data_IF_016146459152
#
_entry.id   IF_016146459152
#
_cell.length_a   1.000
_cell.length_b   1.000
_cell.length_c   1.000
_cell.angle_alpha   90.00
_cell.angle_beta   90.00
_cell.angle_gamma   90.00
#
_symmetry.space_group_name_H-M   'P 1'
#
loop_
_entity.id
_entity.type
_entity.pdbx_description
1 polymer ?
#
# COMPACT_ATOMS: atom_id res chain seq x y z
N UNK A 1 18.80 -7.49 11.97
CA UNK A 1 18.07 -8.01 10.58
C UNK A 1 18.10 -7.21 9.60
N UNK A 2 18.48 -7.86 8.21
CA UNK A 2 18.56 -7.66 7.24
C UNK A 2 17.23 -7.27 6.43
N UNK A 3 17.22 -6.25 5.80
CA UNK A 3 16.28 -5.89 4.84
C UNK A 3 16.13 -6.93 3.38
N UNK A 4 15.63 -7.74 3.23
CA UNK A 4 15.35 -8.29 1.69
C UNK A 4 15.80 -6.85 0.83
N UNK A 5 16.89 -7.94 -0.62
CA UNK A 5 17.52 -6.94 -1.09
C UNK A 5 16.09 -5.87 -1.79
N UNK A 6 15.04 -6.91 -2.36
CA UNK A 6 14.35 -5.80 -3.31
C UNK A 6 13.52 -4.66 -2.37
N UNK A 7 14.00 -4.61 -0.92
CA UNK A 7 13.54 -3.22 0.17
C UNK A 7 14.53 -2.53 0.41
N UNK A 8 15.81 -2.93 -0.08
CA UNK A 8 16.98 -2.19 0.35
C UNK A 8 17.07 -1.35 -0.49
N UNK A 9 16.78 0.47 -0.25
CA UNK A 9 17.00 1.40 -0.71
C UNK A 9 16.16 1.86 -1.52
N UNK A 10 14.67 1.51 -1.18
CA UNK A 10 13.61 1.85 -1.22
C UNK A 10 12.90 2.28 -0.28
N UNK A 11 13.42 2.27 1.12
CA UNK A 11 12.12 2.65 1.89
C UNK A 11 13.08 3.97 3.09
N UNK A 12 12.07 4.33 3.26
CA UNK A 12 12.70 5.16 3.84
C UNK A 12 13.04 5.58 5.40
N UNK A 13 11.78 4.28 6.00
CA UNK A 13 12.13 3.45 7.04
C UNK A 13 11.67 2.33 6.66
N UNK A 14 12.17 0.96 7.86
CA UNK A 14 11.52 -0.45 7.33
C UNK A 14 10.59 -0.79 8.16
N UNK A 15 9.24 0.16 7.56
CA UNK A 15 8.17 0.00 8.19
C UNK A 15 6.89 -0.48 6.80
N UNK A 16 5.92 -1.06 7.46
CA UNK A 16 4.58 -1.50 6.61
C UNK A 16 3.51 -0.87 7.29
N UNK A 17 2.56 0.07 6.29
CA UNK A 17 1.45 0.35 7.00
C UNK A 17 0.48 -0.17 7.16
N UNK A 18 0.02 -0.81 8.74
CA UNK A 18 -0.88 -1.40 8.65
C UNK A 18 -2.56 -0.99 8.19
N UNK A 19 -3.05 -1.88 7.82
CA UNK A 19 -4.23 -2.14 6.82
C UNK A 19 -5.31 -1.49 7.68
N UNK A 20 -6.51 -0.42 7.27
CA UNK A 20 -7.05 0.39 8.12
C UNK A 20 -8.75 0.02 7.01
N UNK A 21 -9.96 -0.56 7.80
CA UNK A 21 -10.86 -0.42 7.18
C UNK A 21 -11.33 0.92 7.34
N UNK A 22 -11.80 0.97 5.88
CA UNK A 22 -12.66 1.95 5.52
C UNK A 22 -11.11 3.61 5.16
N UNK A 23 -10.35 3.25 6.13
CA UNK A 23 -9.68 4.48 5.84
C UNK A 23 -8.59 4.08 4.65
N UNK A 24 -7.90 2.92 5.04
CA UNK A 24 -6.55 2.49 3.72
C UNK A 24 -7.31 2.78 2.21
N UNK A 25 -6.95 3.14 1.52
CA UNK A 25 -7.28 3.61 0.45
C UNK A 25 -6.44 3.94 -0.84
N UNK A 26 -6.42 4.08 -2.25
CA UNK A 26 -5.78 4.04 -2.87
C UNK A 26 -4.78 5.67 -3.11
N UNK A 27 -5.08 6.38 -2.70
CA UNK A 27 -4.81 7.49 -2.51
C UNK A 27 -3.43 7.62 -1.35
N UNK A 28 -4.06 7.18 -0.28
CA UNK A 28 -3.12 6.72 0.99
C UNK A 28 -2.13 5.74 0.52
N UNK A 29 -2.37 4.92 0.33
CA UNK A 29 -1.25 3.91 -0.48
C UNK A 29 -0.26 4.39 -1.17
N UNK A 30 -0.44 5.24 -1.82
CA UNK A 30 0.10 5.76 -2.97
C UNK A 30 0.85 6.84 -2.23
N UNK A 31 0.68 7.58 -1.78
CA UNK A 31 1.42 8.26 -0.37
C UNK A 31 2.57 7.92 0.43
N UNK A 32 2.05 6.92 0.65
CA UNK A 32 2.69 5.75 1.87
C UNK A 32 4.36 5.24 1.17
N UNK A 33 3.55 5.05 -0.42
CA UNK A 33 4.58 3.88 -1.18
C UNK A 33 5.63 5.01 -1.68
N UNK A 34 5.19 6.34 -2.19
CA UNK A 34 5.97 7.69 -2.69
C UNK A 34 6.78 8.18 -1.09
N UNK A 35 6.07 7.88 -0.15
CA UNK A 35 7.58 8.68 1.18
C UNK A 35 8.35 7.15 1.26
N UNK A 36 8.46 6.15 0.88
CA UNK A 36 9.46 5.34 1.26
C UNK A 36 8.88 4.39 2.46
N UNK A 37 7.74 3.94 2.62
CA UNK A 37 6.76 3.23 3.14
C UNK A 37 5.94 2.03 2.51
N UNK A 38 6.12 1.05 2.96
CA UNK A 38 5.25 -0.24 1.92
C UNK A 38 3.59 -0.02 2.74
N UNK A 39 2.76 0.43 1.70
CA UNK A 39 1.48 0.92 1.92
C UNK A 39 0.31 -0.13 1.48
N UNK A 40 -0.47 -0.38 3.01
CA UNK A 40 -1.56 -1.79 2.70
C UNK A 40 -2.72 -1.00 2.70
N UNK A 41 -3.64 -1.72 1.69
CA UNK A 41 -5.17 -1.63 2.51
C UNK A 41 -6.00 -3.13 2.22
N UNK A 42 -7.23 -3.81 3.19
CA UNK A 42 -7.73 -4.16 2.84
C UNK A 42 -8.67 -4.28 1.67
N UNK A 43 -8.87 -5.22 1.15
CA UNK A 43 -9.32 -5.80 -0.42
C UNK A 43 -10.71 -5.55 -0.03
N UNK A 44 -11.42 -5.86 1.03
CA UNK A 44 -12.75 -5.74 1.29
C UNK A 44 -13.13 -4.13 1.48
N UNK A 45 -11.78 -3.10 1.30
CA UNK A 45 -12.26 -1.79 1.07
C UNK A 45 -12.68 -0.91 -0.49
N UNK A 46 -12.32 -2.28 -1.35
CA UNK A 46 -12.78 -1.88 -2.36
C UNK A 46 -14.24 -2.36 -2.96
N UNK A 47 -15.00 -1.34 -2.90
CA UNK A 47 -16.66 -1.63 -3.21
C UNK A 47 -17.20 -1.22 -4.30
N UNK A 48 -18.27 -1.61 -4.76
CA UNK A 48 -18.58 -2.84 -4.90
C UNK A 48 -17.58 -4.18 -5.67
N UNK A 49 -18.40 -5.69 -6.00
CA UNK A 49 -17.28 -6.16 -6.75
C UNK A 49 -16.63 -5.96 -7.96
N UNK A 50 -15.39 -5.75 -8.18
CA UNK A 50 -14.83 -5.57 -9.18
C UNK A 50 -13.91 -4.19 -8.88
N UNK A 51 -14.17 -3.55 -7.83
CA UNK A 51 -13.25 -2.20 -7.49
C UNK A 51 -11.77 -2.55 -7.30
N UNK A 52 -11.84 -3.93 -6.76
CA UNK A 52 -9.97 -4.32 -6.35
C UNK A 52 -9.63 -3.78 -7.44
N UNK A 53 -9.90 -4.57 -8.81
CA UNK A 53 -8.80 -4.45 -9.75
C UNK A 53 -9.03 -2.75 -10.71
N UNK A 54 -9.81 -2.09 -10.32
CA UNK A 54 -9.72 -0.58 -10.81
C UNK A 54 -8.77 -0.01 -9.89
N UNK A 55 -8.74 0.05 -8.45
CA UNK A 55 -8.02 0.23 -7.36
C UNK A 55 -6.50 0.10 -7.52
N UNK A 56 -5.64 -1.36 -8.21
CA UNK A 56 -4.57 -2.23 -8.48
C UNK A 56 -4.20 -1.01 -9.59
N UNK A 57 -5.08 -1.15 -10.46
CA UNK A 57 -4.74 -0.32 -12.22
C UNK A 57 -4.40 1.56 -11.16
N UNK A 58 -5.04 1.82 -10.61
CA UNK A 58 -4.65 3.48 -10.28
C UNK A 58 -3.52 3.38 -9.16
N UNK A 59 -3.07 2.70 -8.82
CA UNK A 59 -1.48 2.44 -7.78
C UNK A 59 -0.16 2.43 -9.01
N UNK A 60 -0.61 1.31 -9.87
CA UNK A 60 0.80 0.65 -10.68
C UNK A 60 0.93 1.96 -11.42
#
# INVERSE_FOLDING_TARGET
MSLPPILKDRLAIPAIAAPLFIVSNPHLVIAQCTSGIVGSFPALNARPAGQLEVWIETII
#
